data_IF_008274943678
#
_entry.id   IF_008274943678
#
_cell.length_a   1.000
_cell.length_b   1.000
_cell.length_c   1.000
_cell.angle_alpha   90.00
_cell.angle_beta   90.00
_cell.angle_gamma   90.00
#
_symmetry.space_group_name_H-M   'P 1'
#
loop_
_entity.id
_entity.type
_entity.pdbx_description
1 polymer ?
#
# COMPACT_ATOMS: atom_id res chain seq x y z
N UNK A 1 -8.88 -9.19 -0.40
CA UNK A 1 -10.12 -8.99 -0.39
C UNK A 1 -10.23 -9.58 0.92
N UNK A 2 -9.66 -11.18 1.16
CA UNK A 2 -10.43 -11.74 2.38
C UNK A 2 -9.85 -11.24 3.56
N UNK A 3 -8.19 -10.04 3.37
CA UNK A 3 -7.10 -9.85 4.16
C UNK A 3 -8.04 -8.62 4.79
N UNK A 4 -8.84 -8.14 4.08
CA UNK A 4 -9.42 -6.86 4.85
C UNK A 4 -11.00 -6.71 4.65
N UNK A 5 -11.28 -7.99 5.05
CA UNK A 5 -13.05 -8.11 5.48
C UNK A 5 -13.82 -7.50 4.14
N UNK A 6 -13.26 -7.41 3.03
CA UNK A 6 -14.20 -7.04 1.91
C UNK A 6 -15.07 -8.21 1.31
N UNK A 7 -14.01 -9.95 1.39
CA UNK A 7 -14.85 -10.64 1.15
C UNK A 7 -14.66 -11.65 2.72
N UNK A 8 -15.50 -13.06 2.54
CA UNK A 8 -15.56 -13.84 4.07
C UNK A 8 -14.26 -14.86 4.08
N UNK A 9 -13.95 -14.47 5.37
CA UNK A 9 -13.04 -15.72 6.22
C UNK A 9 -13.11 -16.18 6.93
N UNK A 10 -12.64 -17.61 7.04
CA UNK A 10 -13.02 -18.37 8.29
C UNK A 10 -12.28 -17.81 8.98
N UNK A 11 -12.73 -17.38 10.44
CA UNK A 11 -12.19 -17.01 11.77
C UNK A 11 -10.96 -17.50 12.03
N UNK A 12 -10.55 -18.70 11.78
CA UNK A 12 -9.04 -18.87 12.12
C UNK A 12 -8.13 -19.01 10.84
N UNK A 13 -8.32 -18.54 9.69
CA UNK A 13 -7.81 -18.44 8.41
C UNK A 13 -6.77 -17.36 8.13
N UNK A 14 -7.23 -16.53 8.93
CA UNK A 14 -6.55 -15.00 8.79
C UNK A 14 -6.19 -14.70 10.23
N UNK A 15 -4.49 -14.46 10.66
CA UNK A 15 -3.91 -13.89 11.87
C UNK A 15 -3.00 -12.66 11.66
N UNK A 16 -3.62 -11.65 12.27
CA UNK A 16 -2.73 -10.47 12.63
C UNK A 16 -2.49 -9.86 13.74
N UNK A 17 -0.68 -9.61 14.28
CA UNK A 17 0.02 -10.02 15.58
C UNK A 17 -0.92 -10.96 16.41
N UNK A 18 -0.75 -12.17 15.75
CA UNK A 18 -1.27 -13.30 16.79
C UNK A 18 -3.04 -13.62 17.15
N UNK A 19 -3.43 -12.20 16.63
CA UNK A 19 -5.04 -12.59 16.31
C UNK A 19 -5.73 -13.10 15.24
N UNK A 20 -6.88 -13.51 15.80
CA UNK A 20 -8.11 -13.84 14.33
C UNK A 20 -8.46 -12.42 13.85
N UNK A 21 -8.15 -12.68 12.88
CA UNK A 21 -8.96 -11.44 11.97
C UNK A 21 -10.13 -12.55 10.95
N UNK A 22 -9.81 -12.98 10.48
CA UNK A 22 -10.20 -13.87 9.67
C UNK A 22 -12.08 -13.33 10.03
N UNK A 23 -13.22 -12.68 8.99
CA UNK A 23 -14.32 -12.75 9.20
C UNK A 23 -14.92 -11.47 9.74
N UNK A 24 -13.93 -10.61 10.19
CA UNK A 24 -14.00 -9.34 10.50
C UNK A 24 -14.33 -8.47 9.43
N UNK A 25 -15.39 -7.22 9.89
CA UNK A 25 -15.73 -6.58 8.77
C UNK A 25 -14.79 -4.89 8.79
N UNK A 26 -14.63 -4.94 7.28
CA UNK A 26 -13.57 -3.69 7.02
C UNK A 26 -13.30 -2.81 7.83
N UNK A 27 -14.29 -2.52 8.55
CA UNK A 27 -14.07 -0.83 9.55
C UNK A 27 -13.08 -1.36 10.96
N UNK A 28 -13.64 -2.60 10.97
CA UNK A 28 -13.19 -3.17 12.13
C UNK A 28 -11.06 -3.49 11.90
N UNK A 29 -11.26 -4.07 10.79
CA UNK A 29 -9.94 -4.18 10.67
C UNK A 29 -8.52 -3.30 9.90
N UNK A 30 -9.43 -2.16 9.30
CA UNK A 30 -8.78 -1.11 10.05
C UNK A 30 -8.31 -0.58 10.86
N UNK A 31 -8.94 -0.42 11.77
CA UNK A 31 -9.11 0.20 13.15
C UNK A 31 -7.88 -0.99 13.93
N UNK A 32 -7.62 -2.08 13.34
CA UNK A 32 -6.91 -2.72 13.53
C UNK A 32 -5.10 -2.61 13.16
N UNK A 33 -5.31 -1.50 11.90
CA UNK A 33 -4.14 -1.24 11.46
C UNK A 33 -3.56 -1.76 10.02
N UNK A 34 -4.61 -2.69 10.12
CA UNK A 34 -4.56 -2.96 7.98
C UNK A 34 -5.15 -2.13 7.37
N UNK A 35 -4.64 -1.36 6.86
CA UNK A 35 -5.11 -0.48 5.08
C UNK A 35 -4.50 -1.62 3.79
N UNK A 36 -5.65 -0.93 2.83
CA UNK A 36 -4.94 -1.16 1.83
C UNK A 36 -5.25 -0.20 0.73
N UNK A 37 -4.03 -0.32 -0.44
CA UNK A 37 -4.70 0.27 -1.67
C UNK A 37 -4.63 -0.32 -3.24
N UNK A 38 -5.96 0.10 -3.35
CA UNK A 38 -6.64 -1.45 -4.01
C UNK A 38 -6.00 -1.06 -5.78
N UNK A 39 -6.23 -1.85 -6.30
CA UNK A 39 -6.57 -1.57 -7.86
C UNK A 39 -7.18 -0.89 -7.94
N UNK A 40 -6.70 -0.06 -9.24
CA UNK A 40 -7.90 1.12 -9.59
C UNK A 40 -8.33 2.00 -8.89
N UNK A 41 -7.31 2.16 -7.60
CA UNK A 41 -6.97 3.12 -7.28
C UNK A 41 -8.43 4.20 -6.34
N UNK A 42 -9.38 3.72 -6.40
CA UNK A 42 -11.21 3.69 -5.28
C UNK A 42 -10.85 5.06 -5.03
N UNK A 43 -10.65 6.68 -5.66
CA UNK A 43 -10.62 7.64 -5.32
C UNK A 43 -12.17 8.09 -5.38
N UNK A 44 -12.10 9.40 -4.42
CA UNK A 44 -13.63 9.68 -4.18
C UNK A 44 -13.62 10.94 -5.65
N UNK A 45 -14.29 10.98 -6.43
CA UNK A 45 -13.70 11.85 -7.89
C UNK A 45 -13.93 13.00 -7.17
N UNK A 46 -15.74 13.48 -7.22
CA UNK A 46 -15.75 14.73 -6.28
C UNK A 46 -15.13 15.23 -5.33
N UNK A 47 -14.14 14.84 -4.66
CA UNK A 47 -13.30 15.10 -3.22
C UNK A 47 -12.04 15.42 -4.48
N UNK A 48 -11.20 16.66 -3.67
CA UNK A 48 -10.06 17.24 -3.94
C UNK A 48 -8.70 15.99 -3.55
N UNK A 49 -8.11 16.44 -3.60
CA UNK A 49 -6.83 15.32 -3.10
C UNK A 49 -6.37 15.76 -1.63
N UNK A 50 -6.58 16.44 -0.79
CA UNK A 50 -6.88 16.58 0.62
C UNK A 50 -8.18 16.51 0.79
N UNK A 51 -9.20 16.09 0.73
CA UNK A 51 -10.38 15.92 1.38
C UNK A 51 -9.72 14.31 1.53
N UNK A 52 -10.03 13.26 -0.22
CA UNK A 52 -9.00 12.44 -0.21
C UNK A 52 -8.30 11.54 1.07
N UNK A 53 -7.48 12.28 1.13
CA UNK A 53 -6.48 12.43 2.32
C UNK A 53 -7.14 11.83 3.11
N UNK A 54 -8.20 12.95 4.06
CA UNK A 54 -8.71 13.34 5.08
C UNK A 54 -9.42 11.98 5.71
N UNK A 55 -9.99 11.52 4.46
CA UNK A 55 -10.75 10.27 4.37
C UNK A 55 -10.11 8.97 5.49
N UNK A 56 -8.65 8.74 5.39
CA UNK A 56 -7.87 8.11 5.47
C UNK A 56 -7.72 8.15 7.02
N UNK A 57 -7.65 9.59 7.42
CA UNK A 57 -7.91 9.36 8.82
C UNK A 57 -8.52 9.27 10.11
N UNK A 58 -9.52 8.63 8.89
CA UNK A 58 -11.38 8.69 9.77
C UNK A 58 -10.66 7.40 11.11
N UNK A 59 -10.68 6.77 10.96
CA UNK A 59 -9.60 5.62 12.05
C UNK A 59 -9.41 6.12 13.03
N UNK A 60 -9.26 7.42 13.24
CA UNK A 60 -9.15 7.91 14.64
C UNK A 60 -6.99 7.06 15.51
N UNK A 61 -6.42 6.13 14.24
CA UNK A 61 -5.33 5.80 14.79
C UNK A 61 -4.10 7.00 14.83
N UNK A 62 -3.62 7.24 16.32
CA UNK A 62 -2.45 8.01 15.95
C UNK A 62 -0.87 7.42 15.75
N UNK A 63 0.13 7.98 14.89
CA UNK A 63 1.55 7.66 14.06
C UNK A 63 1.59 9.01 13.43
N UNK A 64 2.75 8.31 12.58
CA UNK A 64 3.81 9.74 12.40
C UNK A 64 3.06 9.89 10.84
N UNK A 65 2.23 9.21 10.52
CA UNK A 65 1.31 9.65 9.43
C UNK A 65 0.06 10.96 9.27
N UNK A 66 0.63 12.11 8.94
CA UNK A 66 -0.28 13.04 8.61
C UNK A 66 -0.55 13.50 7.36
N UNK A 67 -1.25 14.86 7.04
CA UNK A 67 -1.41 16.12 5.55
C UNK A 67 0.40 16.21 5.58
N UNK A 68 1.22 16.43 6.31
CA UNK A 68 2.16 16.97 6.26
C UNK A 68 3.62 16.09 5.72
N UNK A 69 3.07 14.66 6.28
CA UNK A 69 4.27 13.55 6.34
C UNK A 69 3.85 12.99 5.01
N UNK A 70 2.63 12.43 4.53
CA UNK A 70 2.26 12.61 3.18
C UNK A 70 3.03 13.60 1.94
N UNK A 71 2.54 14.48 2.26
CA UNK A 71 2.93 15.66 1.15
C UNK A 71 5.00 15.79 1.51
N UNK A 72 5.12 15.38 2.42
CA UNK A 72 6.71 15.31 2.27
C UNK A 72 7.31 13.83 1.59
N UNK A 73 6.00 13.25 1.51
CA UNK A 73 6.71 11.83 1.12
C UNK A 73 6.19 11.91 -0.66
N UNK A 74 5.25 12.54 -1.04
CA UNK A 74 4.63 13.25 -2.42
C UNK A 74 4.28 14.52 -2.63
N UNK A 75 5.56 15.44 -3.01
CA UNK A 75 5.41 17.04 -2.80
C UNK A 75 4.58 17.34 -4.28
N UNK A 76 4.69 16.53 -4.73
CA UNK A 76 3.12 17.15 -6.36
C UNK A 76 1.81 16.96 -5.41
N UNK A 77 1.50 16.17 -4.28
CA UNK A 77 0.33 16.52 -4.02
C UNK A 77 -0.16 17.46 -3.18
N UNK A 78 1.11 18.37 -2.54
CA UNK A 78 0.48 19.47 -2.38
C UNK A 78 0.44 20.37 -2.77
N UNK A 79 1.14 20.50 -3.79
CA UNK A 79 0.68 21.44 -5.12
C UNK A 79 -1.10 21.13 -5.61
N UNK A 80 -1.08 20.27 -5.49
CA UNK A 80 -2.54 19.93 -6.26
C UNK A 80 -3.49 19.80 -5.08
N UNK A 81 -3.07 20.42 -3.83
CA UNK A 81 -4.53 19.94 -2.61
C UNK A 81 -5.92 19.86 -2.77
N UNK A 82 -6.02 21.26 -3.47
CA UNK A 82 -7.55 21.58 -3.44
C UNK A 82 -8.04 20.67 -4.96
N UNK A 83 -7.08 20.28 -6.09
CA UNK A 83 -7.31 20.01 -7.11
C UNK A 83 -8.48 18.51 -7.13
N UNK A 84 -9.58 18.54 -7.66
CA UNK A 84 -10.41 17.32 -7.14
C UNK A 84 -9.55 15.84 -8.18
N UNK A 85 -9.71 14.71 -7.44
CA UNK A 85 -8.98 13.69 -8.10
C UNK A 85 -9.25 13.50 -9.54
N UNK A 86 -10.01 13.51 -10.00
CA UNK A 86 -10.70 13.41 -11.66
C UNK A 86 -9.44 13.55 -12.41
N UNK A 87 -8.97 15.40 -12.35
CA UNK A 87 -8.35 16.07 -12.39
C UNK A 87 -6.64 15.70 -12.49
N UNK A 88 -6.55 14.58 -11.84
CA UNK A 88 -5.19 14.08 -11.76
C UNK A 88 -4.84 13.07 -12.68
N UNK A 89 -3.50 13.08 -13.00
CA UNK A 89 -3.10 11.94 -13.67
C UNK A 89 -2.83 10.59 -13.38
N UNK A 90 -3.02 9.61 -14.02
CA UNK A 90 -2.98 8.11 -13.10
C UNK A 90 -2.01 8.20 -12.34
N UNK A 91 -0.96 8.76 -12.14
CA UNK A 91 -0.09 8.60 -10.95
C UNK A 91 -0.35 9.02 -9.83
N UNK A 92 -0.46 10.36 -10.04
CA UNK A 92 -1.07 11.45 -8.95
C UNK A 92 -2.19 10.76 -8.19
N UNK A 93 -2.80 9.96 -8.44
CA UNK A 93 -4.30 9.53 -8.17
C UNK A 93 -3.61 8.04 -7.33
N UNK A 94 -2.45 7.83 -7.84
CA UNK A 94 -2.06 6.40 -7.35
C UNK A 94 -1.18 7.10 -6.22
N UNK A 95 -0.65 7.87 -6.23
CA UNK A 95 -0.08 8.44 -5.05
C UNK A 95 -0.98 9.23 -3.57
N UNK A 96 -2.21 9.44 -4.26
CA UNK A 96 -2.89 9.54 -3.34
C UNK A 96 -3.69 8.73 -2.45
N UNK A 97 -3.92 7.58 -3.43
CA UNK A 97 -4.94 6.27 -2.73
C UNK A 97 -3.62 5.78 -2.10
N UNK A 98 -2.08 5.74 -1.65
CA UNK A 98 -1.53 5.37 -0.76
C UNK A 98 -1.12 6.29 0.00
N UNK A 99 -1.48 7.58 -0.20
CA UNK A 99 -1.64 8.58 1.05
C UNK A 99 -2.84 8.48 2.22
N UNK A 100 -3.80 8.40 1.14
CA UNK A 100 -4.97 8.25 2.17
C UNK A 100 -5.25 6.84 3.04
N UNK A 101 -4.17 5.60 2.23
CA UNK A 101 -4.01 4.43 2.88
C UNK A 101 -3.28 5.06 4.53
N UNK A 102 -2.01 6.11 3.98
CA UNK A 102 -1.09 6.05 5.27
C UNK A 102 -1.47 6.76 6.22
N UNK A 103 -2.77 7.88 6.06
CA UNK A 103 -3.25 8.49 6.90
C UNK A 103 -3.86 7.71 7.71
N UNK A 104 -4.17 6.73 7.88
CA UNK A 104 -5.17 5.72 9.01
C UNK A 104 -3.71 4.99 9.88
N UNK A 105 -2.57 5.78 9.57
CA UNK A 105 -1.13 5.08 10.23
C UNK A 105 -1.55 3.34 10.38
N UNK A 106 -1.54 2.98 9.61
CA UNK A 106 -1.42 1.60 9.35
C UNK A 106 0.18 0.82 9.96
N UNK A 107 -0.21 -0.36 10.64
CA UNK A 107 0.92 -1.41 10.80
C UNK A 107 1.51 -2.02 9.77
N UNK A 108 0.20 -2.72 8.77
CA UNK A 108 0.32 -3.38 7.53
C UNK A 108 -0.03 -2.49 6.47
N UNK A 109 0.50 -2.11 5.39
CA UNK A 109 -0.20 -1.53 4.31
C UNK A 109 -0.33 -3.15 2.93
N UNK A 110 -1.26 -2.86 2.83
CA UNK A 110 -1.89 -3.97 1.58
C UNK A 110 -1.65 -3.63 0.15
N UNK A 111 -0.79 -3.99 -1.08
CA UNK A 111 -0.83 -2.84 -2.04
C UNK A 111 -1.05 -3.97 -3.26
N UNK A 112 -2.20 -3.56 -3.68
CA UNK A 112 -2.44 -4.43 -4.93
C UNK A 112 -2.04 -3.57 -6.09
N UNK A 113 -1.25 -4.39 -6.81
CA UNK A 113 -1.49 -3.35 -8.45
C UNK A 113 -0.38 -2.68 -8.29
N UNK A 114 0.35 -2.15 -8.02
CA UNK A 114 1.00 -0.46 -7.59
C UNK A 114 1.32 -0.14 -8.40
N UNK A 115 1.80 -0.87 -9.79
CA UNK A 115 2.18 -0.15 -10.96
C UNK A 115 1.82 -0.61 -12.14
N UNK A 116 0.49 -0.90 -11.44
CA UNK A 116 -0.28 -0.96 -13.24
C UNK A 116 -0.99 0.16 -13.92
N UNK A 117 -0.62 0.08 -15.36
CA UNK A 117 -0.89 1.22 -16.18
C UNK A 117 -0.02 3.05 -15.76
N UNK A 118 1.11 2.35 -14.77
CA UNK A 118 1.59 3.94 -14.85
C UNK A 118 2.84 3.58 -15.45
N UNK A 119 3.25 5.32 -15.82
CA UNK A 119 4.62 5.66 -16.54
C UNK A 119 5.89 4.93 -15.82
N UNK A 120 6.62 4.08 -16.39
CA UNK A 120 8.61 3.99 -15.51
C UNK A 120 8.61 4.64 -14.72
N UNK A 121 8.88 5.91 -14.74
CA UNK A 121 9.56 7.06 -13.77
C UNK A 121 7.93 7.16 -12.54
N UNK A 122 6.70 7.37 -12.62
CA UNK A 122 6.08 7.11 -11.48
C UNK A 122 6.02 6.02 -10.76
N UNK A 123 6.26 4.54 -11.49
CA UNK A 123 6.35 3.82 -10.85
C UNK A 123 7.29 3.62 -9.93
N UNK A 124 9.17 4.28 -10.48
CA UNK A 124 10.22 4.45 -9.53
C UNK A 124 9.65 5.33 -8.46
N UNK A 125 9.03 6.20 -8.46
CA UNK A 125 8.62 7.10 -7.25
C UNK A 125 8.02 6.67 -6.48
N UNK A 126 6.85 5.58 -6.92
CA UNK A 126 6.20 5.18 -5.70
C UNK A 126 7.17 3.94 -4.95
N UNK A 127 7.65 3.12 -6.16
CA UNK A 127 8.31 1.94 -5.30
C UNK A 127 9.57 2.72 -4.03
N UNK A 128 10.31 4.05 -4.80
CA UNK A 128 11.42 4.91 -3.94
C UNK A 128 10.36 5.51 -2.33
N UNK A 129 9.17 5.53 -2.24
CA UNK A 129 8.65 5.69 -1.24
C UNK A 129 8.51 4.76 -0.30
N UNK A 130 8.40 3.14 -0.83
CA UNK A 130 8.15 2.07 0.09
C UNK A 130 9.17 2.15 0.96
N UNK A 131 10.48 2.09 1.24
CA UNK A 131 11.58 2.30 2.00
C UNK A 131 11.23 3.25 3.53
N UNK A 132 10.75 4.43 2.79
CA UNK A 132 9.82 5.16 4.00
C UNK A 132 9.06 4.92 4.82
N UNK A 133 8.51 4.35 4.24
CA UNK A 133 7.17 3.58 4.80
C UNK A 133 7.60 2.94 5.72
N UNK A 134 8.14 2.13 5.61
CA UNK A 134 8.71 0.66 6.38
C UNK A 134 9.51 1.57 7.26
N UNK A 135 10.05 2.06 7.31
CA UNK A 135 11.07 2.88 8.19
C UNK A 135 10.14 3.60 9.30
N UNK A 136 9.13 4.13 8.68
CA UNK A 136 7.97 4.64 9.62
C UNK A 136 7.32 3.60 10.40
N UNK A 137 7.60 1.89 10.51
CA UNK A 137 7.31 1.46 11.19
C UNK A 137 5.96 0.37 10.57
N UNK A 138 5.93 0.57 9.44
CA UNK A 138 4.79 -0.29 8.60
C UNK A 138 5.51 -1.24 8.35
N UNK A 139 4.86 -2.59 8.16
CA UNK A 139 4.98 -3.46 7.19
C UNK A 139 4.24 -3.14 5.93
N UNK A 140 4.90 -3.71 4.80
CA UNK A 140 4.11 -3.60 3.26
C UNK A 140 4.35 -5.12 2.84
N UNK A 141 3.16 -5.29 2.15
CA UNK A 141 2.69 -6.32 1.25
C UNK A 141 2.16 -5.90 -0.15
N UNK A 142 2.91 -6.33 -1.17
CA UNK A 142 2.82 -5.70 -2.35
C UNK A 142 2.32 -6.99 -3.34
N UNK A 143 1.12 -6.69 -4.13
CA UNK A 143 0.76 -7.72 -4.94
C UNK A 143 1.32 -7.27 -6.52
N UNK A 144 2.20 -7.94 -7.07
CA UNK A 144 2.55 -7.46 -8.53
C UNK A 144 2.51 -8.44 -9.27
N UNK A 145 2.64 -7.86 -10.55
CA UNK A 145 2.64 -9.14 -11.87
C UNK A 145 4.42 -8.62 -12.37
N UNK A 146 4.73 -7.54 -12.17
CA UNK A 146 6.28 -7.02 -12.74
C UNK A 146 7.16 -7.49 -11.30
N UNK A 147 7.82 -8.54 -11.42
CA UNK A 147 8.47 -9.10 -10.58
C UNK A 147 10.12 -8.48 -10.34
N UNK A 148 10.44 -7.74 -11.08
CA UNK A 148 11.68 -6.91 -11.35
C UNK A 148 12.05 -6.15 -10.45
N UNK A 149 10.55 -4.90 -10.58
CA UNK A 149 10.41 -4.35 -9.17
C UNK A 149 10.61 -4.46 -8.06
N UNK A 150 9.45 -5.35 -7.69
CA UNK A 150 9.12 -6.18 -6.83
C UNK A 150 10.19 -6.48 -5.84
N UNK A 151 11.05 -7.47 -6.49
CA UNK A 151 12.59 -7.70 -5.84
C UNK A 151 13.61 -6.79 -5.35
N UNK A 152 13.93 -5.70 -5.93
CA UNK A 152 14.36 -4.77 -5.91
C UNK A 152 14.28 -4.11 -3.99
N UNK A 153 12.69 -4.17 -3.80
CA UNK A 153 12.68 -3.77 -2.51
C UNK A 153 12.28 -4.35 -1.55
N UNK A 154 11.42 -5.49 -2.19
CA UNK A 154 11.33 -6.76 -1.18
C UNK A 154 11.97 -7.39 -0.37
N UNK A 155 11.44 -8.10 0.88
CA UNK A 155 12.68 -8.69 1.82
C UNK A 155 12.66 -10.24 1.96
N UNK A 156 11.11 -10.24 1.27
CA UNK A 156 10.73 -11.94 1.17
C UNK A 156 10.07 -12.05 -0.30
N UNK A 157 9.53 -12.68 -0.86
CA UNK A 157 8.38 -13.12 -2.05
C UNK A 157 8.34 -14.38 -1.74
N UNK A 158 7.06 -14.40 -2.60
CA UNK A 158 5.98 -15.90 -2.58
C UNK A 158 5.54 -15.39 -4.12
N UNK A 159 5.82 -16.29 -5.26
CA UNK A 159 5.65 -16.77 -6.13
C UNK A 159 4.06 -17.37 -5.84
N UNK A 160 3.39 -16.94 -6.36
CA UNK A 160 1.52 -17.49 -6.74
C UNK A 160 1.56 -18.06 -7.94
N UNK A 161 1.06 -19.83 -8.32
CA UNK A 161 1.11 -20.21 -9.83
C UNK A 161 -0.53 -21.05 -9.09
N UNK A 162 -1.58 -20.66 -10.08
CA UNK A 162 -2.79 -21.12 -9.72
C UNK A 162 -3.67 -21.41 -8.14
N UNK A 163 -3.12 -20.48 -7.46
CA UNK A 163 -3.62 -20.12 -6.09
C UNK A 163 -3.01 -21.04 -5.17
N UNK A 164 -1.63 -21.76 -5.67
CA UNK A 164 -0.46 -22.20 -4.78
C UNK A 164 0.94 -21.22 -4.81
N UNK A 165 1.61 -21.45 -3.55
CA UNK A 165 2.45 -20.57 -3.43
C UNK A 165 3.38 -21.83 -4.15
N UNK A 166 3.87 -21.67 -5.41
CA UNK A 166 5.23 -21.99 -6.27
C UNK A 166 6.13 -22.37 -5.32
N UNK A 167 6.78 -20.88 -5.06
CA UNK A 167 8.13 -20.39 -4.77
C UNK A 167 7.78 -19.41 -3.84
N UNK A 168 8.65 -19.46 -2.75
CA UNK A 168 9.32 -18.37 -1.36
C UNK A 168 10.39 -18.19 -1.33
N UNK A 169 11.04 -17.02 -0.98
CA UNK A 169 12.69 -16.67 -0.83
C UNK A 169 12.49 -15.40 0.07
N UNK A 170 13.68 -15.43 0.70
CA UNK A 170 14.18 -14.47 1.43
C UNK A 170 15.41 -13.49 0.65
N UNK A 171 14.91 -12.37 -0.15
CA UNK A 171 15.82 -11.70 -0.81
C UNK A 171 17.26 -11.38 -0.30
N UNK A 172 17.30 -10.87 0.99
CA UNK A 172 18.45 -10.35 1.60
C UNK A 172 20.06 -10.67 1.12
N UNK A 173 20.06 -12.19 0.92
CA UNK A 173 20.81 -13.11 -0.10
C UNK A 173 21.25 -12.18 -1.53
N UNK A 174 20.24 -12.35 -1.69
CA UNK A 174 20.42 -12.17 -3.62
C UNK A 174 20.63 -10.96 -3.62
N UNK A 175 20.94 -10.14 -3.23
CA UNK A 175 21.60 -8.85 -3.06
C UNK A 175 23.14 -8.91 -3.20
N UNK A 176 23.76 -9.83 -2.43
CA UNK A 176 25.26 -10.40 -2.71
C UNK A 176 25.41 -10.89 -4.06
N UNK A 177 24.56 -11.59 -4.83
CA UNK A 177 25.44 -12.40 -6.36
C UNK A 177 25.07 -11.12 -7.20
N UNK A 178 24.50 -10.37 -6.95
CA UNK A 178 24.38 -8.93 -8.26
C UNK A 178 25.57 -7.96 -8.48
N UNK A 179 26.36 -8.10 -7.02
CA UNK A 179 27.92 -7.41 -7.65
C UNK A 179 28.83 -8.50 -7.92
N UNK A 180 28.85 -9.68 -8.50
CA UNK A 180 29.97 -10.47 -8.31
C UNK A 180 29.24 -11.11 -10.16
N UNK A 181 28.43 -10.40 -10.77
CA UNK A 181 28.24 -10.53 -12.60
C UNK A 181 28.29 -9.33 -13.37
#
# INVERSE_FOLDING_TARGET
>A
KMLTGLLPAPPASVFFEGQPVGGLPPHVIVHLGIAMVPEGRCLFPSLSVEENLLIGAQCGRRGPWDLAAVYRLFPALEEKRATPSTLLSGGQQQMVAIGRALMSNPRLLLCDELSLGLAPLVVREIYAALPRIKGEGAAVVAVEQDTGQAMRIADRLYCMQEGRVALEGVLSSARQYKQEL
#
